data_IF_667634231887
#
_entry.id   IF_667634231887
#
_cell.length_a   1.000
_cell.length_b   1.000
_cell.length_c   1.000
_cell.angle_alpha   90.00
_cell.angle_beta   90.00
_cell.angle_gamma   90.00
#
_symmetry.space_group_name_H-M   'P 1'
#
loop_
_entity.id
_entity.type
_entity.pdbx_description
1 polymer ?
#
# COMPACT_ATOMS: atom_id res chain seq x y z
N UNK A 1 -2.45 53.67 -0.40
CA UNK A 1 -2.72 52.46 -0.39
C UNK A 1 -2.27 51.11 -1.30
N UNK A 2 -0.83 50.61 -0.73
CA UNK A 2 -0.48 49.09 -0.87
C UNK A 2 -1.37 48.40 -1.45
N UNK A 3 -1.32 48.34 -3.08
CA UNK A 3 -1.29 47.03 -3.91
C UNK A 3 -1.29 45.74 -3.66
N UNK A 4 -1.92 45.39 -2.55
CA UNK A 4 -1.72 43.30 -2.73
C UNK A 4 -1.85 42.83 -3.98
N UNK A 5 -0.30 42.59 -4.38
CA UNK A 5 -0.09 41.27 -5.22
C UNK A 5 -1.45 40.04 -5.40
N UNK A 6 -1.51 39.18 -6.36
CA UNK A 6 -2.35 38.46 -6.09
C UNK A 6 -1.52 37.45 -5.71
N UNK A 7 -0.16 37.17 -5.76
CA UNK A 7 1.04 36.12 -5.02
C UNK A 7 0.45 36.32 -3.51
N UNK A 8 0.81 37.85 -3.18
CA UNK A 8 0.73 37.98 -1.73
C UNK A 8 -0.42 37.66 -0.68
N UNK A 9 -1.59 37.61 -1.58
CA UNK A 9 -3.16 37.54 -1.48
C UNK A 9 -3.06 35.72 -1.11
N UNK A 10 -2.64 34.81 -1.95
CA UNK A 10 -2.72 33.83 -1.97
C UNK A 10 -1.36 33.06 -0.89
N UNK A 11 -0.56 33.59 -0.85
CA UNK A 11 0.42 33.03 0.48
C UNK A 11 0.14 33.55 1.29
N UNK A 12 -0.86 34.37 1.81
CA UNK A 12 -1.67 33.79 3.09
C UNK A 12 -2.87 33.55 3.60
N UNK A 13 -3.47 33.03 2.03
CA UNK A 13 -4.85 32.39 2.52
C UNK A 13 -4.56 30.76 2.75
N UNK A 14 -2.93 30.20 2.72
CA UNK A 14 -2.18 29.28 2.59
C UNK A 14 -2.18 28.92 3.92
N UNK A 15 -2.30 29.45 5.09
CA UNK A 15 -2.12 29.38 6.48
C UNK A 15 -3.75 28.96 7.15
N UNK A 16 -4.93 28.47 5.87
CA UNK A 16 -6.23 28.46 6.72
C UNK A 16 -6.04 27.08 6.87
N UNK A 17 -6.26 26.40 8.29
CA UNK A 17 -6.29 25.25 8.96
C UNK A 17 -7.04 24.15 7.64
N UNK A 18 -6.94 22.74 7.31
CA UNK A 18 -7.84 22.54 6.30
C UNK A 18 -9.06 21.78 6.80
N UNK A 19 -9.35 22.51 8.13
CA UNK A 19 -11.01 22.49 8.20
C UNK A 19 -12.04 23.56 7.39
N UNK A 20 -11.53 24.49 6.79
CA UNK A 20 -12.08 25.22 6.03
C UNK A 20 -12.01 24.70 4.09
N UNK A 21 -11.28 23.70 4.33
CA UNK A 21 -11.42 23.50 2.68
C UNK A 21 -12.44 22.38 2.55
N UNK A 22 -13.30 21.83 3.39
CA UNK A 22 -14.56 21.46 3.34
C UNK A 22 -15.71 21.45 3.04
N UNK A 23 -15.71 23.10 2.87
CA UNK A 23 -16.92 24.04 2.75
C UNK A 23 -16.81 25.10 0.86
N UNK A 24 -15.40 24.42 0.63
CA UNK A 24 -15.56 25.51 -0.60
C UNK A 24 -16.30 24.71 -1.92
N UNK A 25 -16.38 25.18 -2.42
CA UNK A 25 -17.12 24.78 -4.06
C UNK A 25 -16.26 23.89 -4.61
N UNK A 26 -16.49 22.70 -5.66
CA UNK A 26 -15.38 22.34 -6.32
C UNK A 26 -14.04 22.80 -6.95
N UNK A 27 -14.94 23.85 -7.79
CA UNK A 27 -14.22 24.82 -8.53
C UNK A 27 -12.93 25.57 -7.53
N UNK A 28 -13.21 26.16 -6.15
CA UNK A 28 -12.11 26.59 -5.56
C UNK A 28 -11.15 25.48 -5.68
N UNK A 29 -11.32 24.16 -5.20
CA UNK A 29 -10.55 23.31 -4.49
C UNK A 29 -10.41 23.13 -5.71
N UNK A 30 -10.65 22.60 -7.27
CA UNK A 30 -9.98 22.47 -8.02
C UNK A 30 -8.52 23.42 -8.52
N UNK A 31 -9.44 24.67 -8.73
CA UNK A 31 -8.52 26.00 -8.46
C UNK A 31 -7.17 25.73 -7.47
N UNK A 32 -7.40 25.74 -6.16
CA UNK A 32 -6.06 25.45 -5.49
C UNK A 32 -4.98 24.74 -5.50
N UNK A 33 -5.68 23.61 -5.68
CA UNK A 33 -5.09 22.19 -6.01
C UNK A 33 -4.14 22.27 -7.18
N UNK A 34 -4.40 23.22 -8.37
CA UNK A 34 -3.89 24.04 -9.44
C UNK A 34 -2.35 24.62 -9.00
N UNK A 35 -2.33 25.23 -7.85
CA UNK A 35 -1.81 26.19 -7.26
C UNK A 35 -0.60 25.46 -6.55
N UNK A 36 -0.78 24.51 -6.69
CA UNK A 36 0.88 23.62 -5.71
C UNK A 36 1.82 23.87 -6.44
N UNK A 37 2.51 24.38 -5.74
CA UNK A 37 3.76 24.69 -6.30
C UNK A 37 4.71 23.36 -7.20
N UNK A 38 4.70 23.91 -8.60
CA UNK A 38 5.15 23.27 -9.75
C UNK A 38 6.89 23.36 -9.92
N UNK A 39 7.20 24.22 -8.92
CA UNK A 39 8.95 24.36 -9.28
C UNK A 39 9.70 23.36 -8.96
N UNK A 40 9.03 22.39 -8.53
CA UNK A 40 10.10 21.28 -8.43
C UNK A 40 9.43 20.21 -9.03
N UNK A 41 8.41 20.49 -10.34
CA UNK A 41 8.12 19.57 -11.54
C UNK A 41 9.23 19.48 -12.92
N UNK A 42 9.68 18.27 -12.75
CA UNK A 42 10.87 17.71 -13.68
C UNK A 42 12.56 18.02 -13.34
N UNK A 43 12.52 18.41 -11.63
CA UNK A 43 13.77 18.77 -11.54
C UNK A 43 14.09 17.22 -10.92
N UNK A 44 15.23 17.19 -11.23
CA UNK A 44 15.99 15.69 -10.92
C UNK A 44 16.54 15.76 -9.36
N UNK A 45 15.48 15.05 -8.64
CA UNK A 45 16.03 15.08 -7.43
C UNK A 45 16.63 13.46 -6.70
N UNK A 46 18.37 13.95 -5.97
CA UNK A 46 18.55 12.86 -5.63
C UNK A 46 18.38 11.92 -4.78
N UNK A 47 18.33 10.14 -5.00
CA UNK A 47 17.45 9.52 -4.31
C UNK A 47 17.66 9.03 -2.87
N UNK A 48 16.39 8.59 -2.69
CA UNK A 48 16.56 8.54 -0.54
C UNK A 48 17.62 7.74 -0.54
N UNK A 49 18.26 7.96 0.49
CA UNK A 49 19.13 6.60 1.42
C UNK A 49 18.96 6.50 2.36
N UNK A 50 19.14 4.93 3.20
CA UNK A 50 18.96 5.00 4.37
C UNK A 50 17.25 4.32 4.79
N UNK A 51 16.20 4.04 3.75
CA UNK A 51 15.73 3.42 4.36
C UNK A 51 15.29 2.14 4.79
N UNK A 52 14.68 2.34 6.01
CA UNK A 52 15.00 1.15 6.73
C UNK A 52 13.72 0.09 6.63
N UNK A 53 14.80 -1.02 6.73
CA UNK A 53 14.17 -2.79 6.39
C UNK A 53 13.75 -3.53 7.44
N UNK A 54 13.12 -4.58 7.38
CA UNK A 54 12.29 -5.30 8.65
C UNK A 54 12.39 -6.68 8.00
N UNK A 55 12.26 -7.09 8.80
CA UNK A 55 12.03 -8.69 8.24
C UNK A 55 10.48 -9.60 8.28
N UNK A 56 10.53 -10.32 7.43
CA UNK A 56 9.24 -11.17 6.97
C UNK A 56 9.94 -12.36 6.94
N UNK A 57 9.75 -12.76 7.52
CA UNK A 57 10.30 -14.41 7.74
C UNK A 57 11.54 -14.43 7.44
N UNK A 58 11.93 -15.45 6.41
CA UNK A 58 13.69 -15.35 5.86
C UNK A 58 14.24 -13.70 4.95
N UNK A 59 12.94 -12.87 4.78
CA UNK A 59 13.13 -11.83 3.92
C UNK A 59 13.69 -11.04 4.56
N UNK A 60 14.28 -9.72 4.39
CA UNK A 60 14.97 -8.68 4.60
C UNK A 60 13.96 -7.60 3.59
N UNK A 61 13.02 -7.15 3.86
CA UNK A 61 11.73 -5.98 3.41
C UNK A 61 12.13 -4.09 3.50
N UNK A 62 11.83 -3.92 2.83
CA UNK A 62 11.51 -2.19 3.17
C UNK A 62 10.06 -2.16 3.99
N UNK A 63 10.43 -1.12 4.80
CA UNK A 63 8.94 -0.45 5.58
C UNK A 63 8.15 -0.13 4.73
N UNK A 64 8.61 0.53 3.63
CA UNK A 64 7.30 0.88 2.58
C UNK A 64 7.72 -0.39 1.52
N UNK A 65 6.57 -0.16 1.14
CA UNK A 65 6.31 -1.39 0.08
C UNK A 65 5.72 -0.63 -0.89
N UNK A 66 6.05 -0.64 -2.05
CA UNK A 66 5.39 -0.17 -3.79
C UNK A 66 4.55 -1.17 -4.14
N UNK A 67 2.79 -0.71 -3.85
CA UNK A 67 1.69 -1.18 -4.00
C UNK A 67 1.48 -1.31 -5.76
N UNK A 68 0.70 -2.17 -6.03
CA UNK A 68 0.33 -2.18 -7.15
C UNK A 68 -1.49 -1.79 -8.17
N UNK A 69 -2.39 -1.36 -7.14
CA UNK A 69 -3.58 -0.99 -7.21
C UNK A 69 -3.38 -0.09 -8.45
N UNK A 70 -2.48 0.97 -8.83
CA UNK A 70 -2.43 1.84 -9.49
C UNK A 70 -2.10 1.22 -10.97
N UNK A 71 -1.00 0.22 -10.83
CA UNK A 71 -0.85 -0.33 -11.98
C UNK A 71 -1.21 -1.14 -12.55
N UNK A 72 -2.38 -1.69 -11.87
CA UNK A 72 -3.49 -2.92 -11.83
C UNK A 72 -4.46 -2.18 -12.63
N UNK A 73 -4.84 -0.51 -12.79
CA UNK A 73 -6.05 -0.01 -13.15
C UNK A 73 -7.28 -0.40 -12.10
N UNK A 74 -6.64 -0.40 -10.40
CA UNK A 74 -7.66 -1.08 -9.34
C UNK A 74 -7.62 0.46 -8.97
N UNK A 75 -8.84 1.84 -9.40
CA UNK A 75 -8.92 2.75 -8.84
C UNK A 75 -9.56 2.78 -7.21
N UNK A 76 -10.27 2.08 -6.98
CA UNK A 76 -11.04 2.14 -6.01
C UNK A 76 -11.69 3.40 -5.81
N UNK A 77 -11.90 4.01 -6.72
CA UNK A 77 -12.99 5.55 -6.53
C UNK A 77 -14.48 5.14 -7.85
N UNK A 78 -14.88 4.30 -6.54
CA UNK A 78 -16.09 3.93 -7.80
C UNK A 78 -17.30 4.87 -8.45
N UNK A 79 -16.90 6.05 -7.70
CA UNK A 79 -17.68 7.28 -8.14
C UNK A 79 -17.09 7.75 -9.63
N UNK A 80 -15.85 7.50 -9.87
CA UNK A 80 -15.56 8.02 -10.64
C UNK A 80 -14.96 7.12 -12.52
N UNK A 81 -15.91 6.93 -12.96
CA UNK A 81 -16.07 5.59 -14.06
C UNK A 81 -14.86 5.76 -15.14
N UNK A 82 -14.08 6.37 -15.10
CA UNK A 82 -13.05 6.39 -16.27
C UNK A 82 -11.50 6.52 -15.48
N UNK A 83 -11.66 6.22 -14.25
CA UNK A 83 -10.11 6.50 -13.18
C UNK A 83 -9.29 5.25 -13.73
N UNK A 84 -10.04 3.98 -13.47
CA UNK A 84 -9.23 2.81 -13.64
C UNK A 84 -8.56 2.83 -15.68
N UNK A 85 -9.91 3.19 -16.27
CA UNK A 85 -9.19 3.22 -18.17
C UNK A 85 -8.39 4.42 -17.86
N UNK A 86 -7.92 5.41 -17.07
CA UNK A 86 -7.00 6.42 -17.31
C UNK A 86 -5.84 5.86 -16.38
N UNK A 87 -5.46 5.35 -15.35
CA UNK A 87 -4.54 4.51 -15.06
C UNK A 87 -3.97 3.31 -15.44
N UNK A 88 -4.78 3.01 -15.93
CA UNK A 88 -4.55 1.41 -17.09
C UNK A 88 -4.02 1.94 -18.24
N UNK A 89 -4.23 3.44 -18.99
CA UNK A 89 -3.61 3.94 -20.19
C UNK A 89 -2.13 4.68 -19.31
N UNK A 90 -2.01 4.78 -18.36
CA UNK A 90 -0.70 5.89 -17.80
C UNK A 90 0.20 4.71 -17.64
N UNK A 91 -0.11 3.59 -16.69
CA UNK A 91 0.89 2.14 -16.45
C UNK A 91 0.87 1.54 -17.85
N UNK A 92 1.84 2.28 -19.29
CA UNK A 92 2.17 1.05 -19.91
C UNK A 92 3.32 0.50 -19.69
N UNK A 93 3.65 -0.74 -20.31
CA UNK A 93 4.92 -1.22 -20.30
C UNK A 93 6.21 -0.65 -19.41
N UNK A 94 6.82 0.69 -20.32
CA UNK A 94 7.69 1.17 -20.14
C UNK A 94 7.64 2.14 -18.44
N UNK A 95 6.34 3.12 -18.56
CA UNK A 95 5.57 3.57 -16.98
C UNK A 95 5.91 2.49 -16.20
N UNK A 96 5.45 1.42 -16.27
CA UNK A 96 5.38 0.41 -15.37
C UNK A 96 7.19 -0.08 -14.42
N UNK A 97 8.09 -0.34 -16.23
CA UNK A 97 9.81 -0.31 -15.14
C UNK A 97 10.26 0.60 -15.21
N UNK A 98 9.89 2.13 -15.25
CA UNK A 98 10.21 3.34 -14.91
C UNK A 98 9.94 3.38 -13.41
N UNK A 99 8.85 3.20 -12.92
CA UNK A 99 8.13 2.95 -11.55
C UNK A 99 8.93 2.03 -10.82
N UNK A 100 8.77 0.96 -11.50
CA UNK A 100 9.46 0.51 -10.06
C UNK A 100 11.26 0.10 -10.22
N UNK A 101 11.89 1.27 -11.31
CA UNK A 101 13.32 1.19 -11.28
C UNK A 101 13.52 2.52 -9.89
N UNK A 102 12.79 3.69 -10.32
CA UNK A 102 12.40 4.28 -9.11
C UNK A 102 12.25 4.02 -7.66
N UNK A 103 11.24 3.08 -7.37
CA UNK A 103 11.22 2.69 -6.17
C UNK A 103 12.59 1.87 -5.76
N UNK A 104 13.39 0.69 -6.20
CA UNK A 104 14.42 0.34 -6.22
C UNK A 104 15.67 1.57 -6.08
N UNK A 105 15.93 2.71 -7.02
CA UNK A 105 17.02 3.23 -6.65
C UNK A 105 16.93 4.28 -5.48
N UNK A 106 15.65 4.53 -5.04
CA UNK A 106 15.33 5.07 -3.56
C UNK A 106 14.79 3.98 -2.19
N UNK A 107 15.36 2.85 -2.70
CA UNK A 107 15.73 2.07 -1.43
C UNK A 107 14.58 1.19 -1.17
N UNK A 108 13.41 1.32 -2.19
CA UNK A 108 12.35 0.15 -1.98
C UNK A 108 12.30 -0.91 -2.45
N UNK A 109 12.74 -2.38 -1.80
CA UNK A 109 13.06 -3.25 -2.47
C UNK A 109 11.94 -4.64 -2.01
N UNK A 110 10.42 -4.34 -2.07
CA UNK A 110 9.75 -4.82 -2.25
C UNK A 110 8.31 -4.00 -3.15
N UNK A 111 7.67 -4.91 -3.95
CA UNK A 111 6.32 -5.02 -4.33
C UNK A 111 5.22 -5.46 -4.10
N UNK A 112 4.27 -5.35 -3.88
CA UNK A 112 2.89 -5.84 -3.72
C UNK A 112 2.14 -6.13 -4.97
N UNK A 113 1.25 -6.90 -5.30
CA UNK A 113 1.19 -7.06 -6.87
C UNK A 113 0.03 -8.38 -7.03
N UNK A 114 -0.94 -8.14 -7.43
CA UNK A 114 -1.92 -9.01 -8.05
C UNK A 114 -1.32 -10.16 -8.58
N UNK A 115 -1.31 -11.96 -8.55
CA UNK A 115 -1.06 -13.09 -8.92
C UNK A 115 -1.82 -12.71 -10.92
N UNK A 116 -1.93 -11.97 -11.30
CA UNK A 116 -2.13 -12.51 -12.16
C UNK A 116 -1.41 -12.26 -14.03
N UNK A 117 -2.26 -12.72 -14.96
CA UNK A 117 -1.01 -12.81 -16.15
C UNK A 117 -0.53 -11.53 -16.81
N UNK A 118 -1.24 -10.74 -16.23
CA UNK A 118 -0.56 -9.09 -16.38
C UNK A 118 0.42 -8.76 -15.87
N UNK A 119 0.53 -8.80 -14.12
CA UNK A 119 1.63 -8.88 -13.38
C UNK A 119 2.65 -10.02 -13.64
N UNK A 120 2.42 -11.03 -14.19
CA UNK A 120 3.31 -12.19 -14.52
C UNK A 120 4.02 -11.53 -15.13
N UNK A 121 3.47 -11.30 -16.47
CA UNK A 121 4.92 -10.87 -17.61
C UNK A 121 5.38 -9.62 -17.78
N UNK A 122 4.59 -8.67 -17.17
CA UNK A 122 5.66 -7.56 -16.50
C UNK A 122 7.03 -8.29 -15.54
N UNK A 123 6.32 -8.28 -14.38
CA UNK A 123 7.16 -8.92 -13.46
C UNK A 123 8.71 -9.52 -14.09
N UNK A 124 8.37 -10.56 -14.72
CA UNK A 124 9.56 -11.42 -15.33
C UNK A 124 10.08 -10.37 -16.49
N UNK A 125 9.68 -9.88 -16.75
CA UNK A 125 10.64 -9.09 -17.91
C UNK A 125 11.40 -7.79 -16.99
N UNK A 126 10.83 -7.30 -15.99
CA UNK A 126 11.25 -6.27 -14.87
C UNK A 126 12.94 -7.22 -14.87
N UNK A 127 12.31 -8.48 -14.43
CA UNK A 127 13.78 -8.43 -13.53
C UNK A 127 14.81 -9.20 -14.21
N UNK A 128 14.04 -10.38 -15.71
CA UNK A 128 14.84 -10.64 -16.40
C UNK A 128 15.65 -9.84 -17.50
N UNK A 129 14.83 -9.29 -18.52
CA UNK A 129 15.46 -8.26 -19.07
C UNK A 129 15.73 -7.14 -19.18
N UNK A 130 15.37 -6.37 -17.41
CA UNK A 130 15.61 -4.94 -17.01
C UNK A 130 16.80 -4.88 -15.79
N UNK A 131 17.04 -6.10 -15.00
CA UNK A 131 17.58 -6.45 -14.42
C UNK A 131 16.94 -6.17 -13.14
N UNK A 132 16.08 -5.84 -12.89
CA UNK A 132 15.03 -5.23 -11.59
C UNK A 132 15.12 -6.82 -10.53
N UNK A 133 15.49 -6.58 -9.27
CA UNK A 133 15.31 -6.86 -8.14
C UNK A 133 14.64 -6.86 -6.87
N UNK A 134 13.20 -6.23 -6.99
CA UNK A 134 12.38 -5.71 -6.47
C UNK A 134 11.66 -7.50 -5.85
N UNK A 135 11.69 -7.86 -4.65
CA UNK A 135 10.75 -9.19 -3.94
C UNK A 135 9.35 -8.83 -3.69
N UNK A 136 8.79 -10.06 -4.71
CA UNK A 136 7.22 -9.62 -4.63
C UNK A 136 6.29 -10.35 -4.02
N UNK A 137 5.71 -9.82 -3.16
CA UNK A 137 4.57 -10.59 -2.24
C UNK A 137 3.33 -10.29 -3.02
N UNK A 138 2.68 -11.90 -3.28
CA UNK A 138 1.76 -11.48 -4.21
C UNK A 138 0.26 -11.22 -3.53
N UNK A 139 -0.88 -10.92 -4.18
CA UNK A 139 -2.10 -10.91 -4.07
C UNK A 139 -2.89 -11.98 -4.48
N UNK A 140 -3.37 -13.25 -4.23
CA UNK A 140 -4.12 -14.23 -4.98
C UNK A 140 -5.25 -13.06 -5.30
N UNK A 141 -5.86 -13.80 -6.53
CA UNK A 141 -6.76 -13.14 -7.56
C UNK A 141 -7.46 -13.96 -7.59
N UNK A 142 -9.23 -13.87 -7.22
CA UNK A 142 -9.94 -14.86 -6.85
C UNK A 142 -10.49 -15.15 -8.51
N UNK A 143 -10.27 -14.50 -9.00
CA UNK A 143 -10.80 -14.44 -10.54
C UNK A 143 -9.74 -15.08 -11.37
N UNK A 144 -8.77 -15.70 -11.29
CA UNK A 144 -7.89 -16.50 -11.27
C UNK A 144 -8.57 -18.34 -11.29
N UNK A 145 -9.15 -18.41 -10.77
CA UNK A 145 -9.77 -19.75 -10.10
C UNK A 145 -9.21 -19.45 -8.48
N UNK A 146 -8.79 -21.37 -8.52
CA UNK A 146 -8.28 -22.19 -7.27
C UNK A 146 -7.12 -21.25 -6.49
N UNK A 147 -7.13 -20.37 -4.98
CA UNK A 147 -5.92 -19.70 -4.56
C UNK A 147 -4.58 -20.60 -4.68
N UNK A 148 -5.09 -21.78 -4.58
CA UNK A 148 -3.50 -22.52 -4.40
C UNK A 148 -2.67 -22.78 -5.71
N UNK A 149 -4.06 -22.72 -6.76
CA UNK A 149 -2.95 -22.91 -7.81
C UNK A 149 -2.37 -21.69 -8.50
N UNK A 150 -3.14 -20.68 -7.68
CA UNK A 150 -3.22 -19.13 -8.19
C UNK A 150 -1.24 -18.95 -7.54
N UNK A 151 -1.47 -19.36 -6.22
CA UNK A 151 -0.44 -19.19 -5.28
C UNK A 151 0.79 -20.36 -6.16
N UNK A 152 0.64 -21.23 -6.69
CA UNK A 152 1.96 -22.22 -7.43
C UNK A 152 2.11 -21.59 -9.02
N UNK A 153 1.31 -20.84 -9.39
CA UNK A 153 1.63 -19.87 -10.39
C UNK A 153 2.50 -18.17 -9.83
N UNK A 154 1.95 -17.96 -9.16
CA UNK A 154 2.86 -16.65 -8.66
C UNK A 154 4.05 -17.03 -7.84
N UNK A 155 4.58 -18.14 -7.40
CA UNK A 155 6.00 -18.55 -7.44
C UNK A 155 6.85 -19.11 -8.32
N UNK A 156 6.37 -19.49 -9.17
CA UNK A 156 6.97 -19.96 -10.48
C UNK A 156 7.49 -18.60 -11.44
N UNK A 157 6.72 -17.65 -11.09
CA UNK A 157 7.16 -16.52 -11.44
C UNK A 157 8.09 -15.09 -10.43
N UNK A 158 8.29 -16.08 -9.57
CA UNK A 158 9.28 -15.35 -8.51
C UNK A 158 8.71 -14.73 -7.16
N UNK A 159 7.65 -14.89 -6.92
CA UNK A 159 6.94 -14.60 -6.07
C UNK A 159 7.45 -15.17 -4.34
N UNK A 160 7.79 -14.05 -3.75
CA UNK A 160 8.32 -14.79 -1.98
C UNK A 160 7.22 -15.19 -1.13
N UNK A 161 6.39 -14.34 -1.63
CA UNK A 161 5.02 -14.50 -0.50
C UNK A 161 3.66 -14.16 -1.20
N UNK A 162 2.27 -14.92 -1.11
CA UNK A 162 1.39 -14.62 -1.57
C UNK A 162 0.31 -14.89 0.02
N UNK A 163 -0.86 -13.37 -0.34
CA UNK A 163 -1.79 -13.70 0.81
C UNK A 163 -3.02 -13.52 0.04
N UNK A 164 -3.80 -14.26 0.87
CA UNK A 164 -5.20 -14.38 0.54
C UNK A 164 -6.27 -13.03 0.15
N UNK A 165 -6.53 -12.98 -0.23
CA UNK A 165 -7.12 -11.64 -1.02
C UNK A 165 -8.02 -10.92 0.18
N UNK A 166 -7.97 -10.00 0.30
CA UNK A 166 -9.11 -9.30 1.54
C UNK A 166 -10.77 -9.76 2.16
N UNK A 167 -10.90 -9.15 0.67
CA UNK A 167 -12.41 -9.34 0.24
C UNK A 167 -13.33 -11.48 0.63
N UNK A 168 -11.86 -12.37 0.15
CA UNK A 168 -12.66 -13.67 0.59
C UNK A 168 -12.49 -13.76 1.77
N UNK A 169 -11.14 -13.46 2.60
CA UNK A 169 -11.38 -13.65 4.05
C UNK A 169 -12.01 -12.86 4.77
N UNK A 170 -12.25 -11.72 4.43
CA UNK A 170 -13.95 -11.22 5.01
C UNK A 170 -14.95 -11.78 4.67
N UNK A 171 -15.26 -12.35 3.72
CA UNK A 171 -16.77 -13.30 3.51
C UNK A 171 -16.24 -14.66 4.40
N UNK A 172 -15.33 -15.42 4.19
CA UNK A 172 -14.88 -16.77 5.12
C UNK A 172 -15.51 -16.05 6.23
N UNK A 173 -14.85 -15.71 6.88
CA UNK A 173 -14.88 -15.11 8.48
C UNK A 173 -16.40 -14.95 8.81
N UNK A 174 -17.26 -13.72 7.71
CA UNK A 174 -18.76 -13.58 8.26
C UNK A 174 -19.29 -14.55 7.97
N UNK A 175 -19.41 -15.72 7.36
CA UNK A 175 -19.85 -16.66 6.67
C UNK A 175 -19.57 -18.56 8.30
N UNK A 176 -18.53 -17.49 8.59
CA UNK A 176 -18.37 -18.67 10.36
C UNK A 176 -17.47 -19.58 9.80
N UNK A 177 -16.84 -19.60 8.35
CA UNK A 177 -15.79 -20.32 7.68
C UNK A 177 -14.35 -20.43 7.46
N UNK A 178 -13.47 -19.75 9.14
CA UNK A 178 -12.62 -19.05 9.40
C UNK A 178 -11.29 -20.61 8.74
N UNK A 179 -12.01 -21.66 9.19
CA UNK A 179 -10.96 -23.28 8.45
C UNK A 179 -10.86 -22.82 7.69
N UNK A 180 -12.08 -22.42 6.49
CA UNK A 180 -11.18 -22.68 5.01
C UNK A 180 -9.96 -21.32 4.88
N UNK A 181 -9.76 -20.36 5.23
CA UNK A 181 -8.61 -19.58 4.94
C UNK A 181 -7.57 -20.93 5.86
N UNK A 182 -7.41 -21.24 6.67
CA UNK A 182 -7.03 -22.43 7.41
C UNK A 182 -6.08 -23.39 6.02
N UNK A 183 -7.23 -24.02 5.40
CA UNK A 183 -6.41 -24.69 4.09
C UNK A 183 -6.37 -23.95 3.37
N UNK A 184 -6.26 -22.82 2.78
CA UNK A 184 -5.63 -22.01 1.95
C UNK A 184 -4.40 -21.99 2.12
N UNK A 185 -4.24 -21.32 3.17
CA UNK A 185 -2.80 -20.72 3.81
C UNK A 185 -2.02 -21.68 3.48
N UNK A 186 -1.99 -22.75 4.30
CA UNK A 186 -1.66 -23.86 4.63
C UNK A 186 -1.11 -24.48 3.06
N UNK A 187 -1.96 -24.36 2.14
CA UNK A 187 -2.01 -24.81 0.25
C UNK A 187 -0.85 -23.56 0.13
N UNK A 188 -0.75 -22.41 0.09
CA UNK A 188 0.32 -21.44 0.38
C UNK A 188 1.47 -22.27 0.53
N UNK A 189 1.51 -22.73 1.73
CA UNK A 189 3.06 -22.91 2.26
C UNK A 189 3.45 -24.40 1.51
N UNK A 190 1.96 -24.69 1.01
CA UNK A 190 2.73 -26.28 0.33
C UNK A 190 3.48 -25.85 -0.97
N UNK A 191 2.89 -24.89 -1.51
CA UNK A 191 3.15 -24.36 -2.72
C UNK A 191 4.70 -23.43 -2.86
N UNK A 192 5.35 -23.61 -1.34
CA UNK A 192 6.64 -23.10 -1.30
C UNK A 192 6.82 -21.59 -0.70
N UNK A 193 5.37 -20.92 -0.79
CA UNK A 193 5.41 -19.28 -0.36
C UNK A 193 5.14 -19.37 0.95
N UNK A 194 5.54 -17.97 1.71
CA UNK A 194 4.89 -17.46 2.56
C UNK A 194 3.84 -17.00 2.87
N UNK A 195 2.56 -17.62 3.41
CA UNK A 195 1.32 -17.35 3.73
C UNK A 195 0.52 -16.14 4.16
N UNK A 196 0.32 -15.03 3.85
CA UNK A 196 -0.27 -14.18 4.73
C UNK A 196 -2.11 -14.54 4.62
N UNK A 197 -2.47 -13.13 5.42
CA UNK A 197 -4.22 -13.21 5.44
C UNK A 197 -4.03 -11.76 5.22
N UNK A 198 -5.10 -11.50 4.22
CA UNK A 198 -5.86 -10.27 4.13
C UNK A 198 -7.29 -9.97 4.64
N UNK A 199 -7.37 -8.90 5.17
CA UNK A 199 -8.50 -7.89 5.88
C UNK A 199 -8.63 -6.79 5.74
N UNK A 200 -10.01 -6.21 5.59
CA UNK A 200 -10.81 -5.26 5.34
C UNK A 200 -11.31 -4.66 6.27
N UNK A 201 -11.66 -5.99 7.13
CA UNK A 201 -12.06 -5.79 7.98
C UNK A 201 -11.53 -5.95 10.01
N UNK A 202 -11.83 -5.97 10.71
CA UNK A 202 -11.16 -6.17 12.06
C UNK A 202 -11.56 -7.56 12.74
N UNK A 203 -12.80 -7.15 12.14
CA UNK A 203 -13.71 -8.84 12.56
C UNK A 203 -12.76 -9.87 11.85
N UNK A 204 -12.55 -10.12 10.37
CA UNK A 204 -11.79 -11.13 9.92
C UNK A 204 -10.77 -11.57 10.53
N UNK A 205 -9.79 -10.51 11.45
CA UNK A 205 -8.21 -11.09 11.83
C UNK A 205 -8.66 -11.38 13.06
N UNK A 206 -9.67 -10.68 14.43
CA UNK A 206 -10.15 -11.73 15.42
C UNK A 206 -11.22 -12.91 15.07
N UNK A 207 -11.51 -13.00 14.28
CA UNK A 207 -12.11 -14.52 13.62
C UNK A 207 -10.87 -15.61 13.34
N UNK A 208 -9.64 -15.25 12.38
CA UNK A 208 -8.77 -16.14 12.24
C UNK A 208 -7.72 -16.12 13.57
N UNK A 209 -7.36 -15.34 14.26
CA UNK A 209 -7.16 -15.47 15.72
C UNK A 209 -7.86 -16.64 16.52
N UNK A 210 -9.09 -16.32 17.02
CA UNK A 210 -9.66 -17.05 17.56
C UNK A 210 -10.22 -18.52 16.89
N UNK A 211 -9.72 -18.62 15.76
CA UNK A 211 -9.74 -19.82 15.18
C UNK A 211 -8.24 -20.67 15.10
N UNK A 212 -7.08 -19.81 16.05
CA UNK A 212 -6.17 -20.01 15.80
C UNK A 212 -5.32 -20.81 14.23
N UNK A 213 -5.68 -19.78 13.68
CA UNK A 213 -5.05 -19.92 12.45
C UNK A 213 -3.47 -19.13 12.34
N UNK A 214 -2.69 -19.62 11.59
CA UNK A 214 -1.19 -19.28 11.97
C UNK A 214 -0.57 -19.00 10.53
N UNK A 215 -0.96 -17.36 10.15
CA UNK A 215 -0.25 -17.02 9.22
C UNK A 215 0.76 -16.67 9.12
N UNK A 216 1.93 -16.90 8.22
CA UNK A 216 2.93 -15.99 8.25
C UNK A 216 3.30 -14.65 8.43
N UNK A 217 2.33 -13.87 8.25
CA UNK A 217 2.05 -12.11 7.97
C UNK A 217 0.43 -12.13 7.92
N UNK A 218 0.13 -10.91 8.47
CA UNK A 218 -1.52 -10.18 8.26
C UNK A 218 -0.98 -9.18 7.13
N UNK A 219 -1.92 -8.98 5.98
CA UNK A 219 -2.32 -7.59 5.42
C UNK A 219 -3.66 -6.97 5.92
N UNK A 220 -3.22 -5.92 6.93
CA UNK A 220 -5.01 -5.13 7.92
C UNK A 220 -4.74 -4.01 7.22
N UNK A 221 -6.27 -3.26 6.35
CA UNK A 221 -6.64 -1.75 6.49
C UNK A 221 -6.36 -1.08 7.10
N UNK A 222 -5.72 -0.06 7.32
CA UNK A 222 -5.45 1.13 8.34
C UNK A 222 -5.59 2.83 7.67
N UNK A 223 -6.55 3.40 8.19
CA UNK A 223 -6.37 4.65 7.42
C UNK A 223 -7.49 5.54 8.55
N UNK A 224 -6.50 7.37 8.64
CA UNK A 224 -7.62 7.74 9.03
C UNK A 224 -8.79 8.23 8.67
N UNK A 225 -9.29 8.13 7.57
CA UNK A 225 -10.39 8.47 7.06
C UNK A 225 -11.46 7.15 6.93
N UNK A 226 -11.59 6.13 7.65
CA UNK A 226 -12.41 5.31 7.77
C UNK A 226 -12.77 4.54 6.45
N UNK A 227 -12.17 4.56 5.39
CA UNK A 227 -12.41 4.06 3.92
C UNK A 227 -11.69 2.95 3.90
N UNK A 228 -13.11 1.65 3.71
CA UNK A 228 -12.74 0.10 3.87
C UNK A 228 -12.26 -0.26 4.81
N UNK A 229 -12.17 0.15 6.16
CA UNK A 229 -11.38 -0.38 7.40
C UNK A 229 -12.31 0.00 8.50
N UNK A 230 -12.05 -1.23 9.03
CA UNK A 230 -12.54 -1.06 10.78
C UNK A 230 -11.86 0.69 11.54
N UNK A 231 -12.15 0.97 12.65
CA UNK A 231 -11.71 2.39 13.37
C UNK A 231 -10.57 2.35 13.47
N UNK A 232 -10.00 2.83 13.01
CA UNK A 232 -7.72 2.85 13.18
C UNK A 232 -7.79 2.26 15.07
N UNK A 233 -8.30 3.37 15.60
CA UNK A 233 -7.85 2.89 17.31
C UNK A 233 -8.34 1.41 17.72
N UNK A 234 -9.18 0.67 17.29
CA UNK A 234 -9.37 -0.57 17.79
C UNK A 234 -8.64 -1.69 16.58
N UNK A 235 -8.49 -1.37 15.61
CA UNK A 235 -7.44 -2.20 14.75
C UNK A 235 -6.17 -2.03 15.51
N UNK A 236 -5.80 -0.86 15.78
CA UNK A 236 -4.23 -0.92 16.86
C UNK A 236 -4.22 -1.57 18.20
N UNK A 237 -5.20 -1.29 18.56
CA UNK A 237 -5.45 -1.62 20.28
C UNK A 237 -5.49 -3.47 20.18
N UNK A 238 -6.01 -4.09 18.76
CA UNK A 238 -6.52 -5.68 19.01
C UNK A 238 -5.12 -5.90 18.35
N UNK A 239 -4.56 -5.08 17.60
CA UNK A 239 -3.06 -5.67 16.99
C UNK A 239 -1.95 -5.18 18.03
N UNK A 240 -1.41 -4.70 18.69
CA UNK A 240 -1.43 -4.80 19.84
C UNK A 240 -0.86 -6.58 20.21
N UNK A 241 -1.83 -7.36 20.36
CA UNK A 241 -2.04 -8.58 21.16
C UNK A 241 -1.54 -9.77 19.66
N UNK A 242 -1.42 -9.43 18.66
CA UNK A 242 -1.17 -10.37 17.58
C UNK A 242 0.77 -9.98 17.06
N UNK A 243 0.78 -11.49 17.38
CA UNK A 243 2.60 -11.40 17.32
C UNK A 243 3.26 -11.51 15.80
N UNK A 244 2.28 -11.89 15.16
CA UNK A 244 2.47 -11.97 13.54
C UNK A 244 2.82 -10.89 13.07
N UNK A 245 3.96 -10.32 11.74
CA UNK A 245 4.25 -9.06 11.12
C UNK A 245 2.83 -8.93 10.49
N UNK A 246 3.02 -7.28 10.85
CA UNK A 246 1.25 -6.51 9.85
C UNK A 246 1.90 -5.72 9.12
N UNK A 247 1.57 -5.98 7.46
CA UNK A 247 1.35 -4.80 6.72
C UNK A 247 -0.21 -4.01 6.44
N UNK A 248 0.58 -2.91 6.64
CA UNK A 248 -0.87 -1.84 6.98
C UNK A 248 -0.96 -1.63 5.14
N UNK A 249 -2.46 -1.20 4.57
CA UNK A 249 -2.72 -0.99 3.79
C UNK A 249 -3.72 -0.38 3.72
N UNK A 250 -4.33 0.51 2.42
CA UNK A 250 -4.85 1.59 2.23
C UNK A 250 -5.06 2.77 3.15
N UNK A 251 -3.28 2.90 3.50
CA UNK A 251 -3.12 4.16 4.20
C UNK A 251 -3.66 5.31 4.18
N UNK A 252 -3.45 5.57 2.42
CA UNK A 252 -4.29 7.04 2.59
C UNK A 252 -5.52 7.22 1.60
N UNK A 253 -6.30 5.87 2.65
CA UNK A 253 -8.03 5.56 2.17
C UNK A 253 -8.12 6.19 0.49
N UNK A 254 -7.46 5.31 -0.75
CA UNK A 254 -7.22 5.57 -1.54
C UNK A 254 -7.21 7.20 -2.15
N UNK A 255 -6.17 7.70 -1.64
CA UNK A 255 -5.76 9.47 -1.73
C UNK A 255 -6.92 10.34 -1.51
N UNK A 256 -7.23 9.86 -0.52
CA UNK A 256 -8.40 10.51 0.55
C UNK A 256 -7.60 11.33 1.53
N UNK A 257 -6.45 10.95 1.89
CA UNK A 257 -5.64 11.31 2.86
C UNK A 257 -4.14 11.95 2.37
N UNK A 258 -3.41 12.77 2.95
CA UNK A 258 -2.03 13.26 2.72
C UNK A 258 -1.03 11.96 2.93
N UNK A 259 0.22 11.93 2.08
CA UNK A 259 0.90 10.96 2.49
C UNK A 259 1.57 11.21 3.94
N UNK A 260 2.24 12.20 4.11
CA UNK A 260 3.14 12.66 5.64
C UNK A 260 2.41 11.67 6.84
N UNK A 261 0.29 12.35 7.15
CA UNK A 261 -0.15 12.17 7.70
C UNK A 261 -0.83 10.09 8.02
N UNK A 262 -0.91 9.91 6.61
CA UNK A 262 -1.35 8.25 6.56
C UNK A 262 0.11 7.57 6.71
N UNK A 263 1.18 7.85 6.22
CA UNK A 263 1.59 6.83 6.84
C UNK A 263 2.72 6.79 8.66
N UNK A 264 2.47 8.26 8.93
CA UNK A 264 2.58 8.17 10.09
C UNK A 264 1.46 7.30 11.18
N UNK A 265 0.37 8.10 11.32
CA UNK A 265 -0.80 7.12 11.69
C UNK A 265 -0.53 5.58 11.47
N UNK A 266 -0.30 5.13 10.09
CA UNK A 266 -0.35 3.96 9.84
C UNK A 266 0.95 2.82 11.00
N UNK A 267 2.03 3.79 10.89
CA UNK A 267 3.80 3.30 11.75
C UNK A 267 3.14 3.26 13.19
N UNK A 268 2.42 4.48 13.43
CA UNK A 268 2.02 4.72 15.09
C UNK A 268 1.21 3.60 15.93
N UNK A 269 0.38 3.29 14.84
CA UNK A 269 -0.55 2.27 15.01
C UNK A 269 0.11 0.81 14.91
N UNK A 270 1.03 0.87 14.97
CA UNK A 270 1.79 -0.43 14.60
C UNK A 270 2.10 -1.86 13.46
N UNK A 271 1.62 -0.75 12.53
CA UNK A 271 1.85 -1.73 11.48
C UNK A 271 3.38 -1.67 11.44
N UNK A 272 4.10 -3.07 10.99
CA UNK A 272 5.40 -3.09 10.68
C UNK A 272 6.31 -2.66 9.03
N UNK A 273 5.11 -2.45 7.90
CA UNK A 273 5.34 -2.19 7.28
C UNK A 273 4.28 -2.12 6.40
N UNK A 274 4.40 -0.88 5.53
CA UNK A 274 2.82 -0.47 4.43
C UNK A 274 3.05 -0.49 3.11
N UNK A 275 2.14 -0.85 2.50
CA UNK A 275 1.71 -0.57 1.41
C UNK A 275 1.12 0.26 0.54
N UNK A 276 2.27 0.80 -0.32
CA UNK A 276 0.98 2.14 -1.06
C UNK A 276 1.12 1.91 -2.72
N UNK A 277 0.03 2.11 -2.98
CA UNK A 277 0.10 2.87 -4.29
C UNK A 277 0.71 4.03 -4.94
N UNK A 278 2.14 4.17 -5.89
CA UNK A 278 2.57 5.33 -5.91
C UNK A 278 2.60 5.45 -7.41
N UNK A 279 2.56 6.53 -7.87
CA UNK A 279 2.80 7.15 -9.37
C UNK A 279 4.65 7.11 -9.42
N UNK A 280 5.29 7.42 -10.40
CA UNK A 280 6.56 7.45 -10.98
C UNK A 280 7.07 8.86 -9.96
N UNK A 281 6.47 10.11 -10.02
CA UNK A 281 6.93 11.50 -9.82
C UNK A 281 6.49 11.28 -7.86
N UNK A 282 5.13 10.19 -7.24
CA UNK A 282 5.55 9.93 -6.05
C UNK A 282 6.53 9.39 -5.06
N UNK A 283 7.45 8.54 -6.17
CA UNK A 283 8.13 7.05 -5.43
C UNK A 283 8.70 7.99 -4.26
N UNK A 284 10.05 9.12 -4.98
CA UNK A 284 10.83 9.50 -4.22
C UNK A 284 10.37 10.58 -3.03
N UNK A 285 8.90 10.69 -3.10
CA UNK A 285 8.42 12.06 -2.17
C UNK A 285 8.40 11.24 -0.80
N UNK A 286 7.59 10.28 -1.52
CA UNK A 286 6.90 9.39 -0.29
C UNK A 286 7.63 8.40 0.21
N UNK A 287 8.91 7.89 -0.48
CA UNK A 287 10.37 7.07 0.41
C UNK A 287 10.63 8.14 1.31
N UNK A 288 11.31 9.26 1.08
CA UNK A 288 11.90 10.29 1.98
C UNK A 288 10.48 10.81 2.92
N UNK A 289 9.92 11.04 2.59
CA UNK A 289 8.43 10.67 4.12
C UNK A 289 8.87 9.70 5.25
N UNK A 290 8.79 8.53 4.69
CA UNK A 290 8.96 7.68 5.20
C UNK A 290 10.51 7.17 6.19
N UNK A 291 11.59 7.50 5.36
CA UNK A 291 12.81 7.33 5.47
C UNK A 291 12.94 8.55 6.67
N UNK A 292 12.61 9.56 6.76
CA UNK A 292 12.94 11.11 7.66
C UNK A 292 12.06 10.44 8.78
N UNK A 293 10.73 9.99 9.01
CA UNK A 293 10.06 9.66 10.14
C UNK A 293 10.59 8.58 10.78
N UNK A 294 11.48 7.15 10.10
CA UNK A 294 11.75 6.72 10.34
C UNK A 294 12.77 6.42 11.28
N UNK A 295 13.86 7.39 10.71
CA UNK A 295 15.17 7.98 11.37
C UNK A 295 14.74 8.98 12.79
N UNK A 296 13.66 9.68 12.87
CA UNK A 296 13.36 10.10 13.97
C UNK A 296 12.98 9.26 15.01
N UNK A 297 12.65 8.40 14.36
CA UNK A 297 11.41 7.20 15.85
C UNK A 297 9.91 7.43 15.76
N UNK A 298 9.58 6.79 15.79
CA UNK A 298 8.49 6.59 15.31
C UNK A 298 7.82 6.25 16.91
N UNK A 299 6.56 6.75 17.79
CA UNK A 299 6.03 6.29 18.95
C UNK A 299 4.90 5.66 18.50
N UNK A 300 5.04 4.85 18.70
CA UNK A 300 4.51 3.42 18.09
C UNK A 300 3.30 2.30 19.57
N UNK A 301 2.62 2.48 19.08
CA UNK A 301 1.10 1.41 20.06
C UNK A 301 2.08 -0.07 20.26
N UNK A 302 3.16 -0.62 19.63
CA UNK A 302 3.30 -1.69 19.03
C UNK A 302 4.74 -2.07 19.07
N UNK A 303 5.42 -2.75 19.68
CA UNK A 303 6.80 -3.32 19.32
C UNK A 303 6.73 -3.41 17.49
N UNK A 304 8.25 -3.34 16.97
CA UNK A 304 8.86 -4.24 15.69
C UNK A 304 8.11 -5.56 15.93
N UNK A 305 7.93 -6.11 14.58
CA UNK A 305 7.89 -7.84 15.20
C UNK A 305 9.13 -8.15 14.10
#
# INVERSE_FOLDING_TARGET
MTRISRRGLLQKSLGISGALLGGLPYEHRALLAQLVDRSDYGKVKEPVKGLQRGKLGQHEISRLIIGGNLISGSAHADELLYQSALMTHYFNTEKIFETWALAEQNGINTTLMRADPHIFGHYQKFTRERGGKLQWIAQSAPEQGDPVENAKRARDHGAIAIYLHGNVSDNFVKEGKAEEIGRIISGFRQAGLMAGIGAHLLATVQGCEKAKLDPDFYMVTINRVSYYSSPAAEVGEFMKSVKKPWIGFKVLGAGRDKPLEGFQHAFEKGADFIAVGMFDWQVRDDTAHVQAMLAKGVDRDRAWA
#
